data_IF_712426594067
#
_entry.id   IF_712426594067
#
_cell.length_a   1.000
_cell.length_b   1.000
_cell.length_c   1.000
_cell.angle_alpha   90.00
_cell.angle_beta   90.00
_cell.angle_gamma   90.00
#
_symmetry.space_group_name_H-M   'P 1'
#
loop_
_entity.id
_entity.type
_entity.pdbx_description
1 polymer ?
#
# COMPACT_ATOMS: atom_id res chain seq x y z
N UNK A 1 18.64 -48.98 15.80
CA UNK A 1 18.12 -48.02 16.52
C UNK A 1 18.86 -46.39 16.43
N UNK A 2 18.13 -45.14 15.97
CA UNK A 2 18.57 -44.56 15.89
C UNK A 2 20.00 -43.64 15.20
N UNK A 3 19.87 -43.21 14.12
CA UNK A 3 20.63 -41.94 13.68
C UNK A 3 19.91 -41.29 12.74
N UNK A 4 20.48 -39.66 12.84
CA UNK A 4 19.68 -38.62 12.99
C UNK A 4 19.27 -38.75 11.05
N UNK A 5 17.80 -38.43 10.54
CA UNK A 5 17.73 -37.45 9.70
C UNK A 5 17.50 -36.24 10.13
N UNK A 6 18.77 -35.27 10.20
CA UNK A 6 19.41 -33.94 10.02
C UNK A 6 18.75 -33.56 8.54
N UNK A 7 18.06 -32.31 8.53
CA UNK A 7 18.29 -30.88 7.59
C UNK A 7 18.08 -31.59 6.01
N UNK A 8 16.87 -31.44 5.38
CA UNK A 8 16.57 -30.17 4.30
C UNK A 8 14.83 -30.37 4.10
N UNK A 9 14.77 -29.04 3.47
CA UNK A 9 13.10 -28.96 2.75
C UNK A 9 12.36 -27.87 4.43
N UNK A 10 11.75 -26.90 4.66
CA UNK A 10 11.68 -25.92 3.54
C UNK A 10 11.56 -24.21 4.09
N UNK A 11 13.09 -24.09 3.50
CA UNK A 11 13.04 -22.25 3.13
C UNK A 11 11.85 -21.79 2.02
N UNK A 12 10.53 -22.06 2.35
CA UNK A 12 9.92 -21.05 1.41
C UNK A 12 10.26 -19.94 0.97
N UNK A 13 10.66 -19.73 0.41
CA UNK A 13 11.40 -18.02 -0.16
C UNK A 13 10.21 -17.98 -0.82
N UNK A 14 9.15 -17.44 -0.29
CA UNK A 14 8.48 -16.05 -1.12
C UNK A 14 8.97 -15.67 -1.68
N UNK A 15 8.92 -15.52 -3.02
CA UNK A 15 9.59 -14.90 -4.53
C UNK A 15 9.54 -13.23 -3.91
N UNK A 16 10.53 -12.78 -3.86
CA UNK A 16 11.07 -11.67 -3.74
C UNK A 16 10.52 -10.34 -4.83
N UNK A 17 9.51 -10.19 -5.52
CA UNK A 17 9.66 -9.97 -6.18
C UNK A 17 8.96 -8.16 -6.26
N UNK A 18 10.10 -7.17 -6.52
CA UNK A 18 10.51 -6.07 -6.33
C UNK A 18 8.98 -5.19 -6.94
N UNK A 19 8.54 -3.92 -6.74
CA UNK A 19 7.28 -3.39 -6.96
C UNK A 19 8.15 -2.60 -7.85
N UNK A 20 7.61 -2.16 -9.29
CA UNK A 20 7.90 -1.90 -10.67
C UNK A 20 7.46 -0.21 -9.87
N UNK A 21 8.71 0.67 -10.32
CA UNK A 21 8.61 2.16 -9.93
C UNK A 21 8.61 2.90 -11.06
N UNK A 22 9.50 2.38 -12.14
CA UNK A 22 9.39 2.82 -13.84
C UNK A 22 8.84 4.21 -14.24
N UNK A 23 7.56 4.23 -13.96
CA UNK A 23 6.21 5.06 -13.92
C UNK A 23 5.88 5.90 -13.11
N UNK A 24 6.41 5.93 -11.82
CA UNK A 24 6.26 6.90 -10.83
C UNK A 24 6.55 8.11 -10.69
N UNK A 25 5.90 9.29 -11.04
CA UNK A 25 6.25 10.71 -11.16
C UNK A 25 6.99 10.81 -9.52
N UNK A 26 8.09 10.72 -9.37
CA UNK A 26 8.97 10.90 -8.28
C UNK A 26 9.37 12.49 -8.44
N UNK A 27 9.68 12.75 -9.09
CA UNK A 27 10.13 14.13 -9.55
C UNK A 27 9.41 15.21 -8.84
N UNK A 28 7.83 14.79 -8.80
CA UNK A 28 7.37 16.05 -7.91
C UNK A 28 7.35 15.81 -6.34
N UNK A 29 8.54 14.76 -6.19
CA UNK A 29 8.58 14.78 -4.66
C UNK A 29 9.89 15.12 -4.26
N UNK A 30 10.61 16.00 -5.45
CA UNK A 30 12.07 16.08 -5.22
C UNK A 30 12.05 17.93 -5.42
N UNK A 31 11.36 18.79 -5.73
CA UNK A 31 11.76 20.11 -5.81
C UNK A 31 11.72 20.87 -4.78
N UNK A 32 13.51 21.14 -4.40
CA UNK A 32 13.43 22.55 -2.91
C UNK A 32 13.55 23.60 -4.07
N UNK A 33 12.61 24.94 -3.93
CA UNK A 33 12.75 26.12 -4.09
C UNK A 33 13.14 26.83 -5.71
N UNK A 34 12.09 26.95 -6.40
CA UNK A 34 12.00 28.38 -7.06
C UNK A 34 10.39 28.65 -7.74
N UNK A 35 9.61 28.04 -7.35
CA UNK A 35 8.22 28.93 -7.41
C UNK A 35 7.65 28.51 -6.60
N UNK A 36 6.32 29.77 -6.30
CA UNK A 36 5.52 29.35 -4.87
C UNK A 36 4.42 28.45 -5.28
N UNK A 37 3.97 28.16 -6.48
CA UNK A 37 3.49 26.69 -6.39
C UNK A 37 2.91 26.01 -5.63
N UNK A 38 1.92 26.17 -4.95
CA UNK A 38 1.61 25.00 -3.34
C UNK A 38 1.90 23.63 -4.14
N UNK A 39 3.10 22.88 -3.09
CA UNK A 39 3.83 21.83 -3.06
C UNK A 39 2.39 20.43 -2.72
N UNK A 40 2.06 19.54 -3.34
CA UNK A 40 0.74 18.93 -3.02
C UNK A 40 1.07 18.35 -1.58
N UNK A 41 0.07 18.62 -0.87
CA UNK A 41 0.23 18.53 0.81
C UNK A 41 -0.01 16.77 0.97
N UNK A 42 -0.21 16.04 -0.04
CA UNK A 42 -0.50 14.85 0.24
C UNK A 42 -0.76 13.88 -1.54
N UNK A 43 0.29 12.74 -1.34
CA UNK A 43 0.73 12.20 -2.44
C UNK A 43 -0.14 11.06 -2.81
N UNK A 44 -0.81 10.35 -3.75
CA UNK A 44 -1.38 9.33 -3.59
C UNK A 44 -0.88 8.43 -4.62
N UNK A 45 -0.94 7.47 -4.13
CA UNK A 45 -1.22 5.88 -5.43
C UNK A 45 -2.26 4.72 -5.64
N UNK A 46 -2.62 4.99 -6.71
CA UNK A 46 -4.15 4.32 -7.09
C UNK A 46 -3.24 2.51 -6.80
N UNK A 47 -4.11 1.72 -6.47
CA UNK A 47 -3.96 0.24 -6.68
C UNK A 47 -5.49 -0.28 -7.79
N UNK A 48 -5.57 -1.06 -7.89
CA UNK A 48 -6.77 -1.97 -8.40
C UNK A 48 -6.47 -3.16 -8.22
N UNK A 49 -7.21 -3.93 -7.67
CA UNK A 49 -6.41 -5.83 -7.60
C UNK A 49 -7.98 -6.19 -8.09
N UNK A 50 -7.59 -7.36 -8.86
CA UNK A 50 -9.11 -7.81 -9.46
C UNK A 50 -8.52 -8.93 -10.73
N UNK A 51 -9.48 -9.89 -11.28
CA UNK A 51 -9.27 -10.95 -11.64
C UNK A 51 -8.30 -10.66 -13.05
N UNK A 52 -9.03 -9.64 -13.52
CA UNK A 52 -8.45 -8.89 -14.89
C UNK A 52 -8.12 -10.21 -16.03
N UNK A 53 -9.44 -10.60 -16.43
CA UNK A 53 -9.32 -12.10 -16.86
C UNK A 53 -10.46 -11.69 -18.54
N UNK A 54 -10.29 -10.97 -19.51
CA UNK A 54 -8.98 -10.22 -19.72
C UNK A 54 -9.40 -9.04 -18.97
N UNK A 55 -8.13 -8.59 -18.52
CA UNK A 55 -8.06 -7.37 -18.67
C UNK A 55 -9.25 -5.91 -19.88
N UNK A 56 -9.66 -4.60 -19.65
CA UNK A 56 -10.53 -3.92 -20.69
C UNK A 56 -9.95 -2.44 -20.41
N UNK A 57 -10.56 -1.29 -21.20
CA UNK A 57 -10.70 -0.04 -21.29
C UNK A 57 -10.85 0.10 -20.14
N UNK A 58 -11.70 0.01 -19.38
CA UNK A 58 -13.01 0.54 -18.22
C UNK A 58 -12.32 0.03 -16.75
N UNK A 59 -11.27 -1.00 -16.91
CA UNK A 59 -10.09 -1.17 -15.76
C UNK A 59 -9.29 0.54 -15.91
N UNK A 60 -9.37 0.71 -17.36
CA UNK A 60 -7.79 1.93 -17.30
C UNK A 60 -8.74 2.84 -17.13
N UNK A 61 -10.00 3.58 -17.67
CA UNK A 61 -10.66 4.42 -17.68
C UNK A 61 -11.06 4.51 -16.15
N UNK A 62 -10.80 3.15 -14.45
CA UNK A 62 -11.55 3.86 -13.32
C UNK A 62 -10.17 4.54 -13.05
N UNK A 63 -8.77 4.10 -13.01
CA UNK A 63 -8.03 4.89 -12.83
C UNK A 63 -7.40 6.34 -13.53
N UNK A 64 -8.21 7.07 -14.15
CA UNK A 64 -8.15 8.03 -15.12
C UNK A 64 -9.17 8.79 -14.32
N UNK A 65 -10.33 8.57 -14.22
CA UNK A 65 -11.55 8.98 -13.96
C UNK A 65 -10.82 8.75 -12.00
N UNK A 66 -10.52 8.27 -11.19
CA UNK A 66 -9.93 8.25 -9.98
C UNK A 66 -8.71 9.16 -10.00
N UNK A 67 -7.75 9.41 -10.98
CA UNK A 67 -6.56 10.05 -11.22
C UNK A 67 -7.59 12.07 -11.01
N UNK A 68 -8.52 11.93 -11.92
CA UNK A 68 -8.74 13.54 -12.23
C UNK A 68 -9.87 13.88 -10.66
N UNK A 69 -10.90 12.80 -10.20
CA UNK A 69 -10.85 13.13 -9.35
C UNK A 69 -10.60 13.80 -7.94
N UNK A 70 -9.29 12.96 -7.67
CA UNK A 70 -8.40 13.16 -6.79
C UNK A 70 -7.73 14.64 -6.73
N UNK A 71 -7.36 14.96 -8.02
CA UNK A 71 -6.83 16.34 -8.98
C UNK A 71 -7.60 17.32 -8.59
N UNK A 72 -8.93 17.17 -8.37
CA UNK A 72 -9.72 18.62 -8.19
C UNK A 72 -10.09 18.43 -6.36
N UNK A 73 -9.46 17.45 -5.89
CA UNK A 73 -9.77 17.57 -4.17
C UNK A 73 -8.32 18.12 -3.42
N UNK A 74 -7.48 18.64 -5.16
CA UNK A 74 -5.88 18.96 -4.73
C UNK A 74 -4.75 18.11 -3.98
N UNK A 75 -5.30 16.68 -4.64
CA UNK A 75 -4.19 15.52 -3.90
C UNK A 75 -3.42 15.21 -5.53
N UNK A 76 -2.13 14.87 -5.21
CA UNK A 76 -1.50 14.75 -6.61
C UNK A 76 -1.49 13.35 -6.78
N UNK A 77 -1.64 12.31 -7.53
CA UNK A 77 -1.32 11.01 -8.16
C UNK A 77 -0.39 10.72 -8.31
N UNK A 78 0.86 9.92 -8.22
CA UNK A 78 2.13 9.74 -7.98
C UNK A 78 2.38 8.54 -9.31
N UNK A 79 0.84 7.41 -9.28
CA UNK A 79 1.18 6.10 -9.94
C UNK A 79 -0.07 5.37 -9.38
N UNK A 80 0.01 4.27 -10.20
CA UNK A 80 -0.97 3.17 -10.45
C UNK A 80 -0.90 2.30 -10.67
N UNK A 81 -0.97 0.71 -9.86
CA UNK A 81 -0.97 -0.28 -9.72
C UNK A 81 -2.24 -1.23 -9.73
N UNK A 82 -2.01 -2.14 -11.14
CA UNK A 82 -2.92 -2.82 -11.89
C UNK A 82 -2.28 -4.14 -11.08
N UNK A 83 -2.91 -5.68 -9.71
CA UNK A 83 -2.65 -5.83 -9.47
C UNK A 83 -3.73 -7.66 -9.11
N UNK A 84 -3.08 -8.45 -10.36
CA UNK A 84 -3.79 -9.66 -11.01
C UNK A 84 -3.70 -10.55 -9.33
N UNK A 85 -5.01 -11.24 -9.69
CA UNK A 85 -5.35 -11.91 -8.52
C UNK A 85 -4.41 -12.93 -8.62
N UNK A 86 -4.38 -14.11 -7.43
CA UNK A 86 -3.75 -15.28 -7.71
C UNK A 86 -4.93 -16.20 -8.03
N UNK A 87 -4.27 -17.13 -8.84
CA UNK A 87 -5.32 -18.39 -9.53
C UNK A 87 -5.72 -18.89 -8.44
N UNK A 88 -5.17 -19.24 -7.01
CA UNK A 88 -5.78 -19.84 -6.38
C UNK A 88 -7.01 -18.65 -5.39
N UNK A 89 -7.43 -17.82 -6.19
CA UNK A 89 -8.84 -17.05 -5.72
C UNK A 89 -9.93 -18.01 -6.36
N UNK A 90 -9.79 -19.23 -7.70
CA UNK A 90 -10.57 -20.52 -7.98
C UNK A 90 -12.01 -19.18 -8.72
N UNK A 91 -11.88 -18.51 -9.11
CA UNK A 91 -12.96 -18.14 -9.77
C UNK A 91 -13.24 -19.09 -10.96
N UNK A 92 -14.76 -19.25 -11.37
CA UNK A 92 -14.65 -20.61 -12.73
C UNK A 92 -14.26 -19.43 -13.87
N UNK A 93 -13.64 -19.91 -14.55
CA UNK A 93 -13.34 -19.47 -15.94
C UNK A 93 -12.06 -18.41 -16.17
N UNK A 94 -11.27 -18.78 -14.38
CA UNK A 94 -10.42 -17.57 -14.01
C UNK A 94 -8.95 -18.36 -15.71
N UNK A 95 -8.81 -17.24 -16.31
CA UNK A 95 -7.39 -18.37 -17.17
C UNK A 95 -5.98 -17.70 -16.42
N UNK A 96 -5.00 -18.97 -16.70
CA UNK A 96 -3.39 -18.59 -15.83
C UNK A 96 -3.41 -17.07 -15.04
N UNK A 97 -2.74 -17.24 -13.76
CA UNK A 97 -1.89 -15.35 -13.30
C UNK A 97 -0.86 -15.09 -14.94
N UNK A 98 -0.16 -16.25 -15.26
CA UNK A 98 1.04 -15.52 -16.32
C UNK A 98 0.01 -15.14 -17.41
N UNK A 99 -1.10 -15.27 -18.17
CA UNK A 99 -1.48 -15.23 -19.23
C UNK A 99 -2.21 -13.15 -18.52
N UNK A 100 -2.80 -13.32 -17.60
CA UNK A 100 -3.37 -12.25 -17.25
C UNK A 100 -2.50 -11.19 -16.92
N UNK A 101 -1.18 -11.50 -16.06
CA UNK A 101 -0.05 -10.44 -16.05
C UNK A 101 0.51 -9.92 -18.05
N UNK A 102 0.78 -10.85 -18.59
CA UNK A 102 1.10 -10.45 -19.82
C UNK A 102 -0.12 -9.72 -20.65
N UNK A 103 -1.28 -9.42 -20.66
CA UNK A 103 -2.46 -9.06 -20.78
C UNK A 103 -2.40 -7.36 -20.20
N UNK A 104 -2.14 -7.71 -18.93
CA UNK A 104 -2.26 -6.63 -18.12
C UNK A 104 -0.95 -5.62 -18.60
N UNK A 105 -0.05 -6.19 -18.83
CA UNK A 105 1.10 -5.34 -19.46
C UNK A 105 1.03 -4.50 -20.49
N UNK A 106 0.42 -5.34 -21.63
CA UNK A 106 0.16 -5.01 -22.81
C UNK A 106 -1.31 -4.02 -22.31
N UNK A 107 -2.02 -3.77 -22.16
CA UNK A 107 -3.02 -2.76 -21.46
C UNK A 107 -2.61 -1.77 -21.09
N UNK A 108 -1.38 -2.20 -20.13
CA UNK A 108 -0.78 -0.69 -19.51
C UNK A 108 0.19 0.07 -20.02
N UNK A 109 0.36 -0.62 -21.53
CA UNK A 109 2.15 -0.22 -21.90
C UNK A 109 1.80 1.50 -22.33
N UNK A 110 0.38 1.34 -22.91
CA UNK A 110 0.41 3.17 -23.53
C UNK A 110 0.06 4.02 -22.32
N UNK A 111 0.17 3.70 -21.45
CA UNK A 111 -0.03 4.21 -20.00
C UNK A 111 1.13 4.97 -19.11
N UNK A 112 1.23 6.39 -18.66
CA UNK A 112 1.94 6.73 -18.38
C UNK A 112 2.18 6.68 -16.88
N UNK A 113 1.62 6.19 -16.25
CA UNK A 113 1.70 6.76 -14.31
C UNK A 113 1.01 4.60 -13.99
N UNK A 114 0.12 4.28 -14.83
CA UNK A 114 -0.41 2.59 -14.66
C UNK A 114 1.17 1.27 -14.69
N UNK A 115 1.13 0.76 -13.82
CA UNK A 115 2.16 -0.23 -14.07
C UNK A 115 1.30 -1.66 -13.49
N UNK A 116 1.86 -2.67 -13.43
CA UNK A 116 1.39 -3.92 -13.06
C UNK A 116 2.14 -4.33 -12.07
N UNK A 117 1.82 -4.53 -11.10
CA UNK A 117 2.99 -5.35 -9.55
C UNK A 117 2.16 -7.01 -9.76
N UNK A 118 2.90 -7.70 -10.27
CA UNK A 118 2.66 -9.13 -10.63
C UNK A 118 2.47 -10.05 -9.03
N UNK A 119 2.81 -9.42 -7.57
CA UNK A 119 3.35 -10.01 -6.61
C UNK A 119 2.11 -10.88 -6.36
N UNK A 120 0.80 -10.15 -6.03
CA UNK A 120 -0.13 -11.14 -5.69
C UNK A 120 -0.54 -12.30 -6.54
N UNK A 121 -0.35 -11.81 -8.06
CA UNK A 121 -0.28 -13.27 -8.56
C UNK A 121 0.57 -14.59 -8.84
N UNK A 122 1.68 -14.10 -8.57
CA UNK A 122 2.73 -14.88 -7.91
C UNK A 122 2.85 -15.47 -6.43
N UNK A 123 2.27 -15.53 -5.53
CA UNK A 123 1.88 -15.90 -4.56
C UNK A 123 2.14 -17.36 -4.34
N UNK A 124 2.05 -17.93 -3.55
CA UNK A 124 1.80 -19.65 -3.13
C UNK A 124 0.52 -20.21 -2.92
N UNK A 125 -0.65 -18.96 -2.22
CA UNK A 125 -1.88 -18.62 -2.23
C UNK A 125 -2.58 -17.27 -2.38
N UNK A 126 -3.89 -17.61 -2.53
CA UNK A 126 -4.60 -16.01 -1.98
C UNK A 126 -4.60 -15.22 -1.25
N UNK A 127 -4.21 -13.98 -1.62
CA UNK A 127 -3.75 -12.25 -0.87
C UNK A 127 -4.88 -12.07 -0.52
N UNK A 128 -5.11 -10.95 0.54
CA UNK A 128 -5.94 -10.18 0.77
C UNK A 128 -6.13 -9.04 0.08
N UNK A 129 -6.30 -8.19 -0.40
CA UNK A 129 -6.45 -6.73 -0.86
C UNK A 129 -5.60 -5.76 0.41
N UNK A 130 -6.45 -5.50 1.50
CA UNK A 130 -5.14 -5.30 2.45
C UNK A 130 -4.03 -5.61 2.47
N UNK A 131 -3.23 -7.01 1.72
CA UNK A 131 -1.84 -7.15 2.02
C UNK A 131 -1.01 -6.55 1.01
N UNK A 132 -1.92 -6.80 -0.05
CA UNK A 132 -1.88 -6.03 -1.17
C UNK A 132 -1.30 -4.51 -1.17
N UNK A 133 -2.52 -3.84 -0.37
CA UNK A 133 -2.29 -2.46 -0.27
C UNK A 133 -1.52 -1.98 0.53
N UNK A 134 -1.07 -2.54 1.53
CA UNK A 134 0.15 -2.80 2.94
C UNK A 134 1.68 -3.17 2.30
N UNK A 135 1.72 -4.19 1.53
CA UNK A 135 2.88 -4.06 0.47
C UNK A 135 3.04 -2.96 -0.25
N UNK A 136 2.02 -2.07 -1.88
CA UNK A 136 2.44 -1.69 -1.82
C UNK A 136 3.34 -0.37 -1.07
N UNK A 137 2.43 0.27 -0.24
CA UNK A 137 3.11 1.06 0.32
C UNK A 137 4.03 1.24 1.20
N UNK A 138 4.35 -0.15 1.83
CA UNK A 138 5.51 -0.61 2.86
C UNK A 138 6.90 -0.44 1.74
N UNK A 139 6.46 -0.97 0.13
CA UNK A 139 7.59 -0.81 -0.46
C UNK A 139 8.29 0.29 -1.01
N UNK A 140 7.22 1.24 -0.99
CA UNK A 140 7.06 2.70 -1.15
C UNK A 140 8.13 3.40 -0.28
N UNK A 141 7.96 3.31 0.93
CA UNK A 141 8.19 3.96 2.06
C UNK A 141 9.84 3.34 2.36
N UNK A 142 9.39 2.02 2.39
CA UNK A 142 11.21 1.50 2.15
C UNK A 142 12.02 1.71 1.49
N UNK A 143 11.85 2.63 0.32
CA UNK A 143 12.79 2.90 -0.97
C UNK A 143 12.76 4.63 -0.19
N UNK A 144 12.54 4.83 0.90
CA UNK A 144 12.97 6.22 1.32
C UNK A 144 12.35 7.22 0.45
N UNK A 145 11.83 6.80 -0.16
CA UNK A 145 10.74 7.79 -1.05
C UNK A 145 9.86 8.92 -0.25
N UNK A 146 9.64 8.68 0.68
CA UNK A 146 8.98 9.95 2.08
C UNK A 146 9.25 9.66 3.59
N UNK A 147 9.33 10.71 4.24
CA UNK A 147 9.50 10.76 5.38
C UNK A 147 8.60 9.47 6.85
N UNK A 148 8.95 8.31 7.35
CA UNK A 148 8.72 8.04 8.35
C UNK A 148 7.81 8.32 9.07
N UNK A 149 6.80 9.18 8.55
CA UNK A 149 5.64 9.41 9.19
C UNK A 149 4.64 8.90 9.91
N UNK A 150 4.38 8.33 10.93
CA UNK A 150 3.61 7.28 11.82
C UNK A 150 3.49 5.35 11.79
N UNK A 151 4.81 5.25 12.48
CA UNK A 151 4.14 3.93 12.97
C UNK A 151 3.01 3.63 13.23
N UNK A 152 2.14 3.03 13.39
CA UNK A 152 0.88 2.57 13.96
C UNK A 152 0.89 1.47 15.43
N UNK A 153 0.91 2.51 16.21
CA UNK A 153 0.98 1.85 17.47
C UNK A 153 -0.24 1.23 17.52
N UNK A 154 -0.14 -0.49 17.66
CA UNK A 154 -1.19 -1.00 18.38
C UNK A 154 -2.05 -0.39 19.21
N UNK A 155 -3.45 -0.56 19.09
CA UNK A 155 -4.43 -0.09 19.95
C UNK A 155 -4.37 -1.41 20.44
N UNK A 156 -4.18 -1.99 21.71
CA UNK A 156 -4.77 -3.05 22.34
C UNK A 156 -4.93 -2.96 24.06
N UNK A 157 -5.76 -2.43 24.17
CA UNK A 157 -6.45 -1.90 25.76
C UNK A 157 -6.11 -3.46 26.29
N UNK A 158 -5.63 -3.54 27.46
CA UNK A 158 -5.63 -4.26 29.01
C UNK A 158 -5.15 -3.49 29.99
N UNK A 159 -5.98 -2.75 30.69
CA UNK A 159 -5.77 -2.09 32.01
C UNK A 159 -5.34 -3.47 33.15
N UNK A 160 -5.20 -2.92 34.07
CA UNK A 160 -4.39 -3.45 35.15
C UNK A 160 -3.26 -4.57 35.62
N UNK A 161 -2.72 -3.69 36.17
CA UNK A 161 -2.57 -3.38 37.50
C UNK A 161 -1.26 -2.94 38.46
N UNK A 162 -1.42 -1.60 39.53
CA UNK A 162 -0.94 -1.78 40.49
C UNK A 162 0.95 -1.44 40.90
N UNK A 163 1.42 -0.35 40.61
CA UNK A 163 1.96 0.42 41.70
C UNK A 163 3.36 -0.12 42.53
N UNK A 164 4.72 0.74 42.52
CA UNK A 164 5.20 0.99 43.80
C UNK A 164 6.23 2.33 43.51
N UNK A 165 6.48 3.05 43.98
CA UNK A 165 6.79 4.20 45.19
C UNK A 165 8.02 4.12 45.23
N UNK A 166 8.69 5.49 45.06
CA UNK A 166 9.56 6.33 46.16
C UNK A 166 11.01 6.68 45.06
N UNK A 167 11.01 8.04 44.89
CA UNK A 167 12.39 8.44 45.24
C UNK A 167 14.13 8.24 44.25
N UNK A 168 14.37 9.59 43.67
CA UNK A 168 15.15 11.14 44.90
C UNK A 168 15.13 11.85 43.75
N UNK A 169 14.92 13.27 44.26
CA UNK A 169 15.36 14.68 43.47
C UNK A 169 16.95 14.63 43.89
N UNK A 170 17.62 15.08 42.33
CA UNK A 170 18.58 16.62 43.00
C UNK A 170 18.66 17.18 41.34
N UNK A 171 17.87 18.50 41.54
CA UNK A 171 18.44 19.52 41.51
C UNK A 171 19.10 20.39 40.03
N UNK A 172 18.08 21.09 39.42
CA UNK A 172 18.18 22.44 39.07
C UNK A 172 19.64 22.65 37.62
N UNK A 173 19.18 22.95 36.65
CA UNK A 173 19.16 24.31 36.37
C UNK A 173 18.53 24.74 35.21
N UNK A 174 18.79 25.88 34.72
CA UNK A 174 17.97 26.64 33.79
C UNK A 174 18.46 26.40 32.26
N UNK A 175 17.75 26.32 31.24
CA UNK A 175 17.57 26.48 30.16
C UNK A 175 16.52 27.14 29.21
N UNK A 176 15.43 27.95 29.52
CA UNK A 176 14.37 28.19 28.93
C UNK A 176 15.22 28.33 27.17
N UNK A 177 15.03 27.23 26.66
CA UNK A 177 15.09 27.34 25.07
C UNK A 177 13.70 27.27 24.49
N UNK A 178 13.10 28.16 23.62
CA UNK A 178 12.34 28.63 22.55
C UNK A 178 12.20 27.60 21.85
N UNK A 179 12.23 26.21 21.52
CA UNK A 179 12.64 25.48 20.74
C UNK A 179 11.06 25.31 20.38
N UNK A 180 10.47 26.08 19.67
CA UNK A 180 9.03 26.21 18.39
C UNK A 180 9.62 24.95 17.72
N UNK A 181 9.33 23.82 17.96
CA UNK A 181 9.43 22.68 17.54
C UNK A 181 9.08 22.88 16.14
N UNK A 182 9.17 23.30 14.59
CA UNK A 182 8.91 23.08 13.83
C UNK A 182 8.48 21.91 13.00
N UNK A 183 7.22 21.63 13.17
CA UNK A 183 6.57 20.31 12.62
C UNK A 183 6.69 20.52 11.41
N UNK A 184 7.58 19.99 10.82
CA UNK A 184 7.72 20.30 9.42
C UNK A 184 6.26 19.20 8.59
N UNK A 185 5.57 20.48 7.69
CA UNK A 185 4.65 19.49 6.96
C UNK A 185 5.73 18.12 5.97
N UNK A 186 6.37 16.80 6.90
CA UNK A 186 6.53 15.96 5.90
C UNK A 186 5.34 15.56 4.95
N UNK A 187 5.76 15.44 3.24
CA UNK A 187 4.75 14.60 2.67
C UNK A 187 3.90 13.51 2.94
N UNK A 188 2.96 13.17 3.35
CA UNK A 188 2.12 12.08 3.30
C UNK A 188 1.72 10.96 1.95
N UNK A 189 2.01 10.24 2.05
CA UNK A 189 1.63 9.03 1.16
C UNK A 189 0.42 8.54 1.28
N UNK A 190 -0.32 8.18 0.18
CA UNK A 190 -2.14 7.26 0.70
C UNK A 190 -1.88 6.33 -0.26
N UNK A 191 -1.80 5.32 -0.04
CA UNK A 191 -2.16 4.02 -0.90
C UNK A 191 -4.00 3.77 -1.05
N UNK A 192 -4.61 4.15 -1.85
CA UNK A 192 -5.72 4.09 -2.03
C UNK A 192 -6.32 2.89 -2.82
N UNK A 193 -7.10 2.16 -2.75
CA UNK A 193 -7.94 1.47 -3.84
C UNK A 193 -9.09 1.94 -4.81
N UNK A 194 -8.81 1.50 -5.89
CA UNK A 194 -9.73 1.82 -6.98
C UNK A 194 -10.65 0.36 -7.22
N UNK A 195 -12.14 0.64 -7.40
CA UNK A 195 -12.88 -0.38 -7.66
C UNK A 195 -14.10 -0.02 -8.22
N UNK A 196 -14.70 -0.75 -8.67
CA UNK A 196 -15.77 -0.42 -9.56
C UNK A 196 -17.22 -0.64 -8.08
N UNK A 197 -18.10 -0.43 -8.16
CA UNK A 197 -19.16 -0.11 -7.31
C UNK A 197 -19.83 -1.60 -6.85
N UNK A 198 -19.74 -2.69 -8.33
CA UNK A 198 -19.43 -4.38 -7.71
C UNK A 198 -18.65 -4.49 -6.62
N UNK A 199 -17.68 -4.05 -6.32
CA UNK A 199 -16.62 -4.84 -5.57
C UNK A 199 -16.82 -3.83 -4.11
N UNK A 200 -17.37 -2.45 -4.22
CA UNK A 200 -17.95 -1.89 -2.89
C UNK A 200 -18.87 -2.95 -2.66
N UNK A 201 -20.14 -3.01 -3.21
CA UNK A 201 -21.30 -3.65 -2.92
C UNK A 201 -21.20 -5.10 -2.00
N UNK A 202 -19.52 -5.82 -2.84
CA UNK A 202 -19.60 -7.03 -2.25
C UNK A 202 -19.12 -7.25 -0.46
N UNK A 203 -18.86 -6.05 -0.33
CA UNK A 203 -18.03 -5.74 1.45
C UNK A 203 -19.23 -5.69 2.26
N UNK A 204 -20.79 -5.81 1.58
CA UNK A 204 -21.86 -5.84 2.62
C UNK A 204 -22.13 -7.29 2.49
N UNK A 205 -21.05 -7.81 1.91
CA UNK A 205 -22.02 -9.45 1.72
C UNK A 205 -21.31 -10.19 3.05
N UNK A 206 -22.14 -11.01 3.72
CA UNK A 206 -21.38 -12.11 4.15
C UNK A 206 -20.23 -12.53 4.44
N UNK A 207 -19.56 -13.00 4.60
CA UNK A 207 -18.41 -14.36 4.47
C UNK A 207 -17.07 -13.82 3.97
N UNK A 208 -17.53 -13.03 2.94
CA UNK A 208 -16.60 -12.42 2.08
C UNK A 208 -15.47 -11.69 2.60
N UNK A 209 -15.93 -10.72 3.32
CA UNK A 209 -14.83 -9.62 4.14
C UNK A 209 -15.02 -9.58 5.50
N UNK A 210 -13.68 -9.54 6.09
CA UNK A 210 -13.55 -9.40 7.33
C UNK A 210 -13.73 -8.25 7.79
N UNK A 211 -14.90 -8.12 9.43
CA UNK A 211 -15.71 -6.67 9.36
C UNK A 211 -14.41 -5.21 9.60
N UNK A 212 -13.10 -5.55 10.07
CA UNK A 212 -12.87 -4.76 11.20
C UNK A 212 -11.64 -4.45 9.93
N UNK A 213 -12.02 -4.84 8.57
CA UNK A 213 -10.91 -4.75 7.52
C UNK A 213 -11.51 -3.52 6.46
N UNK A 214 -12.97 -2.95 6.84
CA UNK A 214 -13.27 -2.33 5.99
C UNK A 214 -13.38 -0.97 6.22
N UNK A 215 -12.91 -0.95 7.40
CA UNK A 215 -13.53 0.84 8.24
C UNK A 215 -11.94 1.56 7.71
N UNK A 216 -10.93 1.00 7.55
CA UNK A 216 -9.67 1.37 6.65
C UNK A 216 -9.75 1.67 5.59
N UNK A 217 -10.31 1.65 4.66
CA UNK A 217 -10.47 1.52 3.32
C UNK A 217 -11.03 2.61 2.22
N UNK A 218 -11.69 3.27 3.51
CA UNK A 218 -12.92 4.47 2.43
C UNK A 218 -11.93 5.64 3.33
#
# INVERSE_FOLDING_TARGET
MAASYGQISEAISSMEIPLPVDKLALDLVGHDSSCPSVKPKMLVVLVATGSFNPPTYMHLRMFELAKDALKLEGLCVIGGYMSPVNDAYKKKGLISSEHRIKLCNLACQSSEYVMVDPWEASQNSYQRTLTVLSRVKTSLCDRGLLSKGACWHKSGTSRQDKAHKIRCASSMDKKRSNAFGKKGMGESLKVMLVCGSDLLQSFATPGVWIRDQRRTRC
#
